data_IF_817885113356
#
_entry.id   IF_817885113356
#
_cell.length_a   1.000
_cell.length_b   1.000
_cell.length_c   1.000
_cell.angle_alpha   90.00
_cell.angle_beta   90.00
_cell.angle_gamma   90.00
#
_symmetry.space_group_name_H-M   'P 1'
#
loop_
_entity.id
_entity.type
_entity.pdbx_description
1 polymer ?
#
# COMPACT_ATOMS: atom_id res chain seq x y z
N UNK A 1 -111.88 47.01 -11.46
CA UNK A 1 -112.74 46.55 -11.44
C UNK A 1 -112.02 44.97 -10.76
N UNK A 2 -113.23 44.10 -9.95
CA UNK A 2 -112.80 42.79 -9.39
C UNK A 2 -111.84 42.43 -8.63
N UNK A 3 -111.93 42.95 -7.49
CA UNK A 3 -112.48 41.77 -6.16
C UNK A 3 -111.46 40.49 -5.77
N UNK A 4 -110.81 40.38 -5.06
CA UNK A 4 -110.95 39.53 -3.56
C UNK A 4 -110.95 38.04 -3.76
N UNK A 5 -110.01 36.65 -3.25
CA UNK A 5 -110.07 36.17 -2.60
C UNK A 5 -108.95 34.82 -3.36
N UNK A 6 -108.57 33.97 -2.27
CA UNK A 6 -108.16 34.05 -0.36
C UNK A 6 -106.88 32.89 -0.87
N UNK A 7 -106.57 32.66 0.82
CA UNK A 7 -105.70 31.86 1.71
C UNK A 7 -104.36 31.13 1.13
N UNK A 8 -103.14 31.38 1.60
CA UNK A 8 -102.86 31.36 3.28
C UNK A 8 -102.24 29.40 2.83
N UNK A 9 -101.13 29.54 2.59
CA UNK A 9 -100.37 28.58 3.09
C UNK A 9 -98.82 28.77 3.14
N UNK A 10 -98.48 29.00 4.51
CA UNK A 10 -97.08 29.14 5.21
C UNK A 10 -96.50 27.47 5.05
N UNK A 11 -94.96 27.57 4.36
CA UNK A 11 -94.06 26.47 5.08
C UNK A 11 -93.24 26.87 4.31
N UNK A 12 -91.90 27.47 5.31
CA UNK A 12 -90.72 27.36 5.30
C UNK A 12 -89.43 27.97 3.64
N UNK A 13 -88.97 29.09 3.80
CA UNK A 13 -87.71 29.40 4.40
C UNK A 13 -86.73 28.63 3.80
N UNK A 14 -86.25 29.58 3.12
CA UNK A 14 -84.24 29.60 2.72
C UNK A 14 -83.39 28.50 2.58
N UNK A 15 -82.49 28.89 2.00
CA UNK A 15 -81.61 27.83 1.83
C UNK A 15 -80.18 27.46 0.74
N UNK A 16 -79.87 28.93 0.22
CA UNK A 16 -79.01 29.06 -1.19
C UNK A 16 -77.46 27.96 -0.11
N UNK A 17 -77.10 27.36 -1.00
CA UNK A 17 -75.32 27.37 -0.58
C UNK A 17 -75.04 26.02 -2.03
N UNK A 18 -74.26 26.23 -2.62
CA UNK A 18 -73.81 25.16 -3.19
C UNK A 18 -72.49 24.62 -2.42
N UNK A 19 -71.80 23.11 -2.22
CA UNK A 19 -70.98 22.76 -1.41
C UNK A 19 -70.47 21.37 -1.48
N UNK A 20 -69.69 21.30 -2.86
CA UNK A 20 -68.39 20.33 -2.67
C UNK A 20 -68.57 18.67 -2.19
N UNK A 21 -68.87 17.47 -3.29
CA UNK A 21 -68.32 16.51 -3.41
C UNK A 21 -66.90 16.95 -2.24
N UNK A 22 -66.64 16.78 -0.87
CA UNK A 22 -65.27 16.53 -0.52
C UNK A 22 -65.04 14.80 -0.84
N UNK A 23 -64.41 14.89 -1.65
CA UNK A 23 -62.91 13.91 -2.12
C UNK A 23 -62.41 14.14 -0.78
N UNK A 24 -62.61 13.09 0.23
CA UNK A 24 -61.72 12.63 1.15
C UNK A 24 -60.32 12.11 0.35
N UNK A 25 -59.58 12.95 0.27
CA UNK A 25 -57.75 13.72 -0.33
C UNK A 25 -57.13 12.83 1.05
N UNK A 26 -57.25 10.96 0.67
CA UNK A 26 -56.50 10.79 2.18
C UNK A 26 -55.31 10.93 1.86
N UNK A 27 -54.48 11.59 3.00
CA UNK A 27 -52.81 11.79 2.56
C UNK A 27 -52.48 10.84 2.45
N UNK A 28 -51.62 10.61 1.19
CA UNK A 28 -50.59 9.42 1.01
C UNK A 28 -49.61 9.76 1.74
N UNK A 29 -49.05 8.82 2.86
CA UNK A 29 -47.73 8.98 3.85
C UNK A 29 -47.40 8.20 2.96
N UNK A 30 -45.98 8.82 2.82
CA UNK A 30 -44.94 8.23 2.28
C UNK A 30 -43.66 8.40 3.43
N UNK A 31 -43.22 6.73 3.41
CA UNK A 31 -42.34 6.48 4.43
C UNK A 31 -41.31 6.24 3.55
N UNK A 32 -39.66 7.11 3.66
CA UNK A 32 -38.54 6.39 3.06
C UNK A 32 -37.35 5.96 4.16
N UNK A 33 -36.38 4.96 3.53
CA UNK A 33 -35.52 4.74 4.15
C UNK A 33 -34.10 4.51 4.14
N UNK A 34 -33.10 5.46 3.81
CA UNK A 34 -31.41 5.50 3.18
C UNK A 34 -30.95 4.77 4.01
N UNK A 35 -30.14 4.18 3.14
CA UNK A 35 -29.01 3.18 3.77
C UNK A 35 -27.76 3.77 3.03
N UNK A 36 -26.56 4.02 4.13
CA UNK A 36 -25.98 4.86 3.71
C UNK A 36 -24.43 3.84 4.20
N UNK A 37 -23.31 3.50 3.72
CA UNK A 37 -22.13 2.84 4.21
C UNK A 37 -20.72 3.33 3.48
N UNK A 38 -20.14 4.10 4.50
CA UNK A 38 -18.00 3.64 3.83
C UNK A 38 -17.72 3.02 4.46
N UNK A 39 -17.37 2.09 3.13
CA UNK A 39 -16.34 0.75 3.35
C UNK A 39 -14.85 1.11 3.47
N UNK A 40 -14.43 0.83 4.12
CA UNK A 40 -12.35 1.11 4.37
C UNK A 40 -12.02 0.40 3.44
N UNK A 41 -10.81 0.84 2.74
CA UNK A 41 -9.87 0.21 2.08
C UNK A 41 -8.70 -1.24 3.06
N UNK A 42 -9.03 -2.30 2.93
CA UNK A 42 -8.15 -2.73 2.96
C UNK A 42 -7.08 -3.52 2.09
N UNK A 43 -5.99 -3.17 2.73
CA UNK A 43 -4.80 -3.46 1.83
C UNK A 43 -3.54 -4.04 2.58
N UNK A 44 -3.30 -5.40 2.33
CA UNK A 44 -2.35 -6.22 2.84
C UNK A 44 -1.98 -6.95 1.71
N UNK A 45 -0.50 -7.21 2.20
CA UNK A 45 0.24 -8.82 1.88
C UNK A 45 1.12 -9.13 2.79
N UNK A 46 1.27 -10.44 2.71
CA UNK A 46 1.99 -11.15 3.51
C UNK A 46 3.87 -10.72 3.00
N UNK A 47 4.58 -10.36 3.76
CA UNK A 47 5.95 -10.53 2.94
C UNK A 47 7.08 -11.36 3.96
N UNK A 48 7.53 -11.95 3.24
CA UNK A 48 8.67 -13.38 3.08
C UNK A 48 9.80 -13.25 2.81
N UNK A 49 11.14 -12.66 3.62
CA UNK A 49 12.72 -13.18 2.89
C UNK A 49 12.97 -14.26 3.83
N UNK A 50 14.47 -14.57 3.27
CA UNK A 50 14.81 -15.66 4.04
C UNK A 50 15.77 -14.87 5.45
N UNK A 51 15.33 -15.91 6.17
CA UNK A 51 16.05 -15.70 7.54
C UNK A 51 17.31 -15.10 7.74
N UNK A 52 18.08 -15.81 6.66
CA UNK A 52 19.50 -16.30 6.66
C UNK A 52 20.14 -15.75 5.23
N UNK A 53 21.13 -14.37 4.89
CA UNK A 53 21.54 -14.92 3.80
C UNK A 53 23.01 -15.00 3.38
N UNK A 54 23.83 -16.35 3.25
CA UNK A 54 25.13 -16.50 3.19
C UNK A 54 26.05 -16.75 1.85
N UNK A 55 26.57 -15.81 2.29
CA UNK A 55 27.68 -15.72 1.18
C UNK A 55 28.41 -16.50 1.15
N UNK A 56 29.44 -16.90 -0.28
CA UNK A 56 30.27 -17.81 -0.77
C UNK A 56 30.04 -19.68 0.11
N UNK A 57 28.92 -19.87 0.27
CA UNK A 57 28.44 -20.99 0.71
C UNK A 57 29.15 -21.31 2.64
N UNK A 58 28.96 -19.82 2.96
CA UNK A 58 29.16 -20.30 4.29
C UNK A 58 30.94 -20.51 4.67
N UNK A 59 31.81 -20.26 3.52
CA UNK A 59 33.12 -20.26 3.19
C UNK A 59 33.69 -18.52 3.48
N UNK A 60 34.79 -18.26 4.01
CA UNK A 60 35.39 -16.97 3.96
C UNK A 60 35.38 -16.08 3.34
N UNK A 61 34.63 -14.70 2.49
CA UNK A 61 35.37 -13.93 1.01
C UNK A 61 36.17 -13.23 1.65
N UNK A 62 37.20 -13.42 0.37
CA UNK A 62 38.52 -12.41 0.07
C UNK A 62 38.58 -11.14 0.07
N UNK A 63 39.09 -10.19 0.72
CA UNK A 63 38.70 -8.52 0.20
C UNK A 63 38.86 -8.43 -1.17
N UNK A 64 39.69 -9.15 -1.84
CA UNK A 64 39.94 -9.49 -3.39
C UNK A 64 39.07 -9.50 -4.10
N UNK A 65 38.08 -10.44 -3.51
CA UNK A 65 37.01 -11.06 -4.49
C UNK A 65 35.63 -9.69 -4.22
N UNK A 66 36.11 -9.24 -2.76
CA UNK A 66 34.85 -7.64 -2.61
C UNK A 66 34.78 -6.70 -4.08
N UNK A 67 36.84 -7.04 -3.83
CA UNK A 67 37.50 -5.29 -4.72
C UNK A 67 37.19 -5.48 -6.36
N UNK A 68 37.22 -6.66 -6.80
CA UNK A 68 37.11 -7.79 -7.97
C UNK A 68 35.59 -7.90 -8.16
N UNK A 69 34.76 -7.78 -7.34
CA UNK A 69 33.18 -7.57 -7.84
C UNK A 69 33.02 -9.80 -8.18
N UNK A 70 33.63 -10.52 -7.42
CA UNK A 70 33.70 -11.87 -7.44
C UNK A 70 31.98 -11.84 -7.34
N UNK A 71 31.49 -13.58 -7.80
CA UNK A 71 31.08 -14.36 -7.53
C UNK A 71 30.60 -14.79 -6.10
N UNK A 72 31.79 -14.94 -5.86
CA UNK A 72 31.51 -15.00 -4.11
C UNK A 72 31.49 -13.93 -2.62
N UNK A 73 31.42 -12.60 -3.42
CA UNK A 73 30.69 -11.72 -2.53
C UNK A 73 29.72 -11.08 -2.85
N UNK A 74 28.46 -12.09 -3.59
CA UNK A 74 27.42 -11.44 -4.12
C UNK A 74 25.87 -12.57 -4.18
N UNK A 75 25.25 -12.79 -3.67
CA UNK A 75 23.89 -13.48 -3.47
C UNK A 75 22.90 -13.06 -4.12
N UNK A 76 22.16 -13.79 -4.33
CA UNK A 76 20.74 -13.40 -4.74
C UNK A 76 19.44 -14.28 -4.46
N UNK A 77 18.15 -13.52 -3.97
CA UNK A 77 17.24 -14.03 -3.52
C UNK A 77 16.04 -13.47 -3.65
N UNK A 78 14.77 -14.13 -3.24
CA UNK A 78 13.37 -13.81 -3.61
C UNK A 78 12.89 -13.12 -2.50
N UNK A 79 12.34 -12.15 -2.28
CA UNK A 79 11.29 -11.25 -1.70
C UNK A 79 10.29 -12.05 -1.62
N UNK A 80 9.27 -12.91 -1.17
CA UNK A 80 8.26 -12.96 -1.48
C UNK A 80 6.91 -12.30 -1.07
N UNK A 81 5.70 -11.67 -1.71
CA UNK A 81 4.89 -11.30 -1.46
C UNK A 81 3.05 -12.44 -1.78
N UNK A 82 2.75 -12.52 -0.92
CA UNK A 82 1.35 -13.73 -0.62
C UNK A 82 0.32 -13.15 0.25
N UNK A 83 -1.07 -13.55 -0.39
CA UNK A 83 -2.24 -13.34 0.53
C UNK A 83 -2.82 -11.90 -0.03
N UNK A 84 -2.20 -11.21 -0.77
CA UNK A 84 -2.09 -9.92 -1.23
C UNK A 84 -3.53 -9.30 -1.52
N UNK A 85 -4.29 -8.56 -1.30
CA UNK A 85 -5.95 -8.29 -1.19
C UNK A 85 -5.76 -6.76 -0.84
N UNK A 86 -6.71 -6.38 -1.66
CA UNK A 86 -7.28 -4.92 -1.92
C UNK A 86 -7.48 -4.19 -2.97
N UNK A 87 -7.97 -2.79 -3.51
CA UNK A 87 -7.93 -1.93 -4.34
C UNK A 87 -7.84 -0.74 -3.85
N UNK A 88 -7.79 0.28 -5.11
CA UNK A 88 -7.74 1.60 -4.59
C UNK A 88 -6.61 2.11 -3.89
N UNK A 89 -5.58 1.64 -3.55
CA UNK A 89 -4.36 1.79 -2.68
C UNK A 89 -2.87 1.62 -3.72
N UNK A 90 -2.13 1.90 -3.14
CA UNK A 90 -0.77 2.38 -3.73
C UNK A 90 0.21 1.77 -3.13
N UNK A 91 0.57 0.46 -3.16
CA UNK A 91 1.88 -0.27 -2.06
C UNK A 91 3.10 0.39 -2.78
N UNK A 92 4.14 -0.05 -1.71
CA UNK A 92 5.12 -0.02 -1.17
C UNK A 92 5.52 -1.24 -0.35
N UNK A 93 7.24 -1.21 -0.52
CA UNK A 93 7.80 -2.23 0.42
C UNK A 93 8.48 -0.55 1.28
N UNK A 94 9.07 -0.85 2.51
CA UNK A 94 9.36 -0.57 3.02
C UNK A 94 10.86 -1.13 3.90
N UNK A 95 11.82 -0.20 3.81
CA UNK A 95 12.84 -1.03 4.22
C UNK A 95 13.87 -0.57 5.38
N UNK A 96 13.83 -0.91 6.71
CA UNK A 96 14.14 -1.17 7.91
C UNK A 96 15.32 -1.37 8.13
N UNK A 97 16.97 -0.96 8.49
CA UNK A 97 17.98 -1.37 8.78
C UNK A 97 18.80 -0.10 8.89
N UNK A 98 20.10 -0.29 9.33
CA UNK A 98 21.22 0.56 10.14
C UNK A 98 22.05 0.52 8.85
N UNK A 99 22.26 2.08 8.61
CA UNK A 99 23.55 2.29 7.01
C UNK A 99 24.14 3.17 7.12
N UNK A 100 25.11 2.85 6.87
CA UNK A 100 26.05 4.59 6.71
C UNK A 100 26.75 4.04 5.44
N UNK A 101 27.59 5.86 5.29
CA UNK A 101 28.00 5.89 3.79
C UNK A 101 29.64 6.40 3.87
N UNK A 102 30.02 6.29 5.35
CA UNK A 102 31.47 6.78 5.61
C UNK A 102 32.94 6.34 4.16
N UNK A 103 32.09 4.94 3.62
CA UNK A 103 32.85 4.49 2.28
C UNK A 103 32.25 4.82 1.20
N UNK A 104 31.67 6.17 1.13
CA UNK A 104 31.18 6.80 0.00
C UNK A 104 30.06 6.35 -0.88
N UNK A 105 29.59 4.90 -0.95
CA UNK A 105 28.62 4.09 -0.79
C UNK A 105 28.05 4.34 0.54
N UNK A 106 26.48 4.35 0.45
CA UNK A 106 25.19 4.23 1.14
C UNK A 106 25.16 2.57 1.47
N UNK A 107 25.83 1.78 2.06
CA UNK A 107 25.46 0.57 2.94
C UNK A 107 24.74 -0.09 4.23
N UNK A 108 23.96 -1.10 3.83
CA UNK A 108 23.54 -1.38 5.00
C UNK A 108 24.78 -2.17 6.10
N UNK A 109 25.32 -1.90 7.40
CA UNK A 109 25.72 -2.24 8.60
C UNK A 109 25.10 -2.28 9.71
N UNK A 110 25.68 -3.19 10.50
CA UNK A 110 25.34 -3.07 11.92
C UNK A 110 26.55 -2.57 12.92
N UNK A 111 26.27 -2.04 13.83
CA UNK A 111 27.18 -1.20 14.90
C UNK A 111 27.85 -2.97 15.36
N UNK A 112 27.32 -4.35 15.87
CA UNK A 112 27.85 -5.01 16.07
C UNK A 112 28.95 -5.79 14.86
N UNK A 113 28.83 -5.57 13.53
CA UNK A 113 30.32 -5.73 13.31
C UNK A 113 31.62 -5.31 13.35
N UNK A 114 32.91 -6.61 13.10
CA UNK A 114 33.69 -6.27 13.69
C UNK A 114 34.68 -5.83 12.40
N UNK A 115 34.29 -5.99 10.96
CA UNK A 115 34.44 -6.03 9.99
C UNK A 115 34.27 -4.31 9.66
N UNK A 116 35.76 -3.21 9.29
CA UNK A 116 35.91 -2.23 9.09
C UNK A 116 35.68 -1.67 7.78
N UNK A 117 35.36 -0.61 7.13
CA UNK A 117 35.29 -0.91 5.37
C UNK A 117 34.31 -1.41 4.58
N UNK A 118 33.53 -2.54 5.29
CA UNK A 118 32.35 -3.29 4.41
C UNK A 118 31.27 -2.94 4.94
N UNK A 119 30.09 -3.03 3.80
CA UNK A 119 28.93 -2.80 4.03
C UNK A 119 28.09 -3.71 3.44
N UNK A 120 26.61 -4.12 3.09
CA UNK A 120 25.98 -4.68 2.22
C UNK A 120 25.32 -3.81 1.09
N UNK A 121 25.53 -3.86 -0.05
CA UNK A 121 24.84 -3.13 -1.19
C UNK A 121 23.59 -4.13 -1.21
N UNK A 122 22.43 -3.80 -0.75
CA UNK A 122 21.22 -4.46 -1.19
C UNK A 122 20.28 -3.80 -2.51
N UNK A 123 20.16 -4.28 -3.34
CA UNK A 123 19.28 -4.12 -5.17
C UNK A 123 18.53 -4.96 -5.13
N UNK A 124 17.62 -4.33 -6.29
CA UNK A 124 16.59 -4.94 -6.68
C UNK A 124 16.11 -4.74 -7.62
N UNK A 125 15.91 -5.82 -9.08
CA UNK A 125 15.74 -5.24 -10.95
C UNK A 125 14.38 -4.96 -10.57
N UNK A 126 13.63 -5.08 -9.74
CA UNK A 126 12.21 -4.99 -9.79
C UNK A 126 11.46 -6.02 -10.04
N UNK A 127 10.19 -6.11 -10.85
CA UNK A 127 9.81 -6.70 -11.15
C UNK A 127 8.45 -6.30 -12.36
N UNK A 128 7.56 -7.35 -12.60
CA UNK A 128 6.05 -6.64 -13.35
C UNK A 128 5.31 -5.16 -12.75
N UNK A 129 5.68 -5.50 -11.31
CA UNK A 129 4.59 -4.47 -10.43
C UNK A 129 5.29 -3.47 -9.42
N UNK A 130 7.04 -3.78 -9.65
CA UNK A 130 7.94 -2.77 -9.02
C UNK A 130 9.22 -2.19 -9.24
N UNK A 131 9.54 -1.47 -8.84
CA UNK A 131 10.50 -0.82 -9.92
C UNK A 131 12.05 -1.21 -9.02
N UNK A 132 12.45 -0.96 -10.56
CA UNK A 132 14.06 -1.49 -9.60
C UNK A 132 14.84 -0.48 -8.82
N UNK A 133 15.89 -0.89 -8.01
CA UNK A 133 16.44 -0.35 -7.32
C UNK A 133 17.74 -0.54 -6.98
N UNK A 134 18.94 0.58 -7.44
CA UNK A 134 19.96 -0.25 -7.26
C UNK A 134 20.95 -0.41 -5.93
N UNK A 135 20.33 0.76 -5.32
CA UNK A 135 20.95 0.94 -3.48
C UNK A 135 19.53 1.21 -2.32
N UNK A 136 19.12 0.29 -1.83
CA UNK A 136 18.49 0.12 -0.80
C UNK A 136 18.28 0.54 0.23
N UNK A 137 19.71 0.63 0.85
CA UNK A 137 20.49 1.10 2.07
C UNK A 137 20.08 2.98 2.06
N UNK A 138 20.62 3.44 0.82
CA UNK A 138 19.83 5.11 0.51
C UNK A 138 18.51 5.15 0.30
N UNK A 139 17.86 4.67 -0.57
CA UNK A 139 16.47 5.13 -0.57
C UNK A 139 15.23 4.26 0.35
N UNK A 140 15.81 3.27 1.29
CA UNK A 140 14.98 2.38 1.93
C UNK A 140 13.27 2.33 1.75
N UNK A 141 13.30 2.15 0.50
CA UNK A 141 11.91 1.41 -0.87
C UNK A 141 11.99 0.99 -1.51
N UNK A 142 11.14 0.45 -1.99
CA UNK A 142 10.70 -0.60 -3.02
C UNK A 142 9.29 0.31 -3.40
N UNK A 143 9.28 0.48 -4.47
CA UNK A 143 7.90 1.33 -5.04
C UNK A 143 7.69 0.84 -6.46
N UNK A 144 6.43 0.81 -6.78
CA UNK A 144 5.32 0.45 -7.64
C UNK A 144 5.90 1.27 -8.50
N UNK A 145 5.50 0.54 -9.79
CA UNK A 145 6.00 0.64 -11.48
C UNK A 145 4.84 2.26 -11.67
N UNK A 146 5.45 3.68 -11.89
CA UNK A 146 5.27 4.72 -12.08
C UNK A 146 3.85 5.00 -12.69
N UNK A 147 3.27 4.25 -13.49
CA UNK A 147 1.82 3.90 -13.98
C UNK A 147 0.84 2.73 -13.39
N UNK A 148 0.94 2.55 -11.98
CA UNK A 148 0.17 2.17 -10.79
C UNK A 148 -1.09 2.43 -11.07
N UNK A 149 -2.23 1.52 -11.53
CA UNK A 149 -3.44 1.73 -11.96
C UNK A 149 -3.85 0.85 -10.50
N UNK A 150 -4.63 2.34 -9.63
CA UNK A 150 -5.22 2.04 -8.34
C UNK A 150 -6.67 1.05 -8.66
N UNK A 151 -7.21 0.95 -9.78
CA UNK A 151 -8.07 -0.28 -9.68
C UNK A 151 -7.59 -1.26 -10.18
N UNK A 152 -6.35 -1.82 -10.02
CA UNK A 152 -5.43 -3.12 -10.03
C UNK A 152 -5.86 -3.67 -8.26
N UNK A 153 -6.41 -4.70 -8.23
CA UNK A 153 -6.73 -5.58 -7.47
C UNK A 153 -5.16 -6.11 -7.10
N UNK A 154 -5.06 -6.01 -5.65
CA UNK A 154 -3.44 -6.57 -5.49
C UNK A 154 -3.31 -7.51 -5.40
N UNK A 155 -3.76 -8.56 -5.60
CA UNK A 155 -3.63 -10.32 -5.58
C UNK A 155 -2.80 -10.34 -6.89
N UNK A 156 -2.66 -9.15 -8.00
CA UNK A 156 -2.12 -8.90 -8.92
C UNK A 156 -0.53 -9.05 -8.55
N UNK A 157 -0.08 -8.57 -7.27
CA UNK A 157 1.21 -8.63 -6.44
C UNK A 157 2.20 -9.73 -6.47
N UNK A 158 0.78 -11.23 -5.42
CA UNK A 158 1.39 -12.11 -5.60
C UNK A 158 2.30 -12.69 -6.07
N UNK A 159 3.47 -13.20 -5.72
CA UNK A 159 4.34 -13.23 -6.71
C UNK A 159 6.25 -13.10 -5.87
N UNK A 160 6.84 -12.99 -6.56
CA UNK A 160 8.64 -12.55 -5.96
C UNK A 160 9.24 -11.15 -6.39
N UNK A 161 10.01 -10.60 -5.64
CA UNK A 161 10.94 -9.79 -6.55
C UNK A 161 11.97 -10.03 -5.95
N UNK A 162 13.29 -9.96 -7.18
CA UNK A 162 14.52 -10.58 -7.31
C UNK A 162 15.34 -9.64 -6.19
N UNK A 163 15.75 -10.24 -5.73
CA UNK A 163 16.54 -9.68 -4.65
C UNK A 163 18.35 -9.63 -4.96
N UNK A 164 18.72 -8.94 -4.49
CA UNK A 164 20.51 -9.32 -4.85
C UNK A 164 21.39 -8.31 -3.72
N UNK A 165 22.14 -8.75 -2.74
CA UNK A 165 23.10 -8.57 -1.82
C UNK A 165 24.14 -8.77 -2.43
N UNK A 166 25.22 -7.63 -2.12
CA UNK A 166 26.16 -7.42 -2.68
C UNK A 166 27.29 -7.31 -1.21
N UNK A 167 28.16 -7.85 -1.37
CA UNK A 167 29.24 -7.11 -0.07
C UNK A 167 30.09 -6.03 -0.89
N UNK A 168 30.23 -5.19 -0.63
CA UNK A 168 30.52 -3.95 -0.79
C UNK A 168 31.77 -3.24 0.04
N UNK A 169 32.91 -2.78 -0.52
CA UNK A 169 33.67 -1.85 -0.19
C UNK A 169 33.44 -0.33 0.06
N UNK A 170 32.24 -0.11 -0.83
CA UNK A 170 32.12 1.10 -1.43
C UNK A 170 33.01 1.77 -2.38
N UNK A 171 33.86 2.65 -1.82
CA UNK A 171 35.31 3.35 -2.01
C UNK A 171 36.59 1.89 -1.95
N UNK A 172 36.95 1.46 -2.44
CA UNK A 172 37.87 0.05 -2.38
C UNK A 172 39.45 1.07 -2.14
N UNK A 173 39.42 2.51 -2.59
CA UNK A 173 40.39 3.04 -2.04
C UNK A 173 40.81 3.92 -0.47
N UNK A 174 39.56 3.46 -0.20
CA UNK A 174 39.43 4.07 1.29
C UNK A 174 40.32 3.01 2.52
N UNK A 175 41.01 4.00 3.03
CA UNK A 175 42.49 4.25 4.30
C UNK A 175 41.34 3.01 5.16
N UNK A 176 41.91 2.37 6.47
CA UNK A 176 41.63 1.54 7.33
C UNK A 176 40.80 0.34 7.09
N UNK A 177 40.44 -0.21 6.17
CA UNK A 177 39.63 -1.65 5.89
C UNK A 177 39.89 -2.72 6.59
N UNK A 178 39.71 -3.51 7.70
CA UNK A 178 39.63 -4.40 8.40
C UNK A 178 39.16 -5.35 8.32
N UNK A 179 39.19 -6.81 7.77
CA UNK A 179 38.91 -8.16 7.99
C UNK A 179 38.35 -8.42 9.15
N UNK A 180 37.02 -8.99 8.87
CA UNK A 180 36.30 -9.26 10.16
C UNK A 180 34.78 -9.94 9.44
N UNK A 181 34.02 -10.19 11.20
CA UNK A 181 32.86 -10.45 10.87
C UNK A 181 32.10 -9.23 10.41
N UNK A 182 31.22 -9.30 9.07
CA UNK A 182 30.75 -8.84 8.51
C UNK A 182 28.91 -9.19 9.03
N UNK A 183 28.09 -7.54 9.37
CA UNK A 183 26.77 -8.04 10.53
C UNK A 183 25.68 -6.94 9.99
N UNK A 184 24.57 -7.67 9.31
CA UNK A 184 23.52 -6.78 9.26
C UNK A 184 22.49 -7.33 9.24
N UNK A 185 21.21 -6.04 9.35
CA UNK A 185 19.77 -7.17 9.43
C UNK A 185 19.04 -5.69 9.07
N UNK A 186 18.00 -6.36 8.24
CA UNK A 186 17.56 -5.60 7.49
C UNK A 186 15.62 -6.31 7.39
N UNK A 187 14.86 -5.76 7.93
CA UNK A 187 13.67 -5.46 8.05
C UNK A 187 12.67 -4.92 6.47
N UNK A 188 11.73 -6.22 6.16
CA UNK A 188 10.67 -5.53 4.93
C UNK A 188 9.80 -5.28 5.70
N UNK A 189 9.22 -4.35 5.04
CA UNK A 189 7.50 -4.11 5.72
C UNK A 189 6.76 -3.82 4.30
N UNK A 190 5.53 -4.27 4.23
CA UNK A 190 4.54 -3.75 3.11
C UNK A 190 4.33 -2.67 3.66
N UNK A 191 3.63 -1.97 2.88
CA UNK A 191 2.84 -0.10 3.65
C UNK A 191 2.23 -0.27 2.27
N UNK A 192 1.35 0.98 2.44
CA UNK A 192 0.27 1.53 1.53
C UNK A 192 -0.45 2.65 2.09
N UNK A 193 -0.54 3.70 0.60
CA UNK A 193 -1.13 4.51 0.50
C UNK A 193 -3.26 4.81 0.17
#
# INVERSE_FOLDING_TARGET
MEKFNKRVGASALFGLSALMMSLSAGAATTASTEFSATIAFEGACDITAPTQVEFNSGNDVLPSDIESDAASATETFNLTLANCKGVNVTPRITIAGTSNAETGETLFLDAASTATGYGILLSTAGNANFKANPNLAATKTISVIDDWDLETNLTALNGTIPMTAKISCGDCEADGRLGGELKSNVTFEFKYD
#
